data_IF_661887723860
#
_entry.id   IF_661887723860
#
_cell.length_a   1.000
_cell.length_b   1.000
_cell.length_c   1.000
_cell.angle_alpha   90.00
_cell.angle_beta   90.00
_cell.angle_gamma   90.00
#
_symmetry.space_group_name_H-M   'P 1'
#
loop_
_entity.id
_entity.type
_entity.pdbx_description
1 polymer ?
#
# COMPACT_ATOMS: atom_id res chain seq x y z
N UNK A 1 25.33 23.10 2.58
CA UNK A 1 24.00 23.48 2.49
C UNK A 1 23.93 22.91 3.80
N UNK A 2 22.12 23.98 4.52
CA UNK A 2 21.85 23.33 5.26
C UNK A 2 20.70 22.58 5.20
N UNK A 3 19.90 21.27 5.86
CA UNK A 3 18.59 21.15 5.61
C UNK A 3 17.92 22.24 5.32
N UNK A 4 17.63 23.23 6.15
CA UNK A 4 16.44 24.66 5.52
C UNK A 4 16.71 24.56 3.90
N UNK A 5 17.77 24.96 3.65
CA UNK A 5 18.04 25.35 2.26
C UNK A 5 17.48 24.29 1.46
N UNK A 6 17.75 22.74 1.79
CA UNK A 6 16.99 21.88 0.62
C UNK A 6 16.00 21.84 1.31
N UNK A 7 15.01 21.78 1.90
CA UNK A 7 13.58 21.76 2.17
C UNK A 7 12.66 22.40 1.41
N UNK A 8 13.11 23.61 1.46
CA UNK A 8 12.56 25.15 1.06
C UNK A 8 12.56 25.40 -0.49
N UNK A 9 13.61 24.51 -1.41
CA UNK A 9 13.93 24.53 -2.19
C UNK A 9 13.82 23.42 -3.36
N UNK A 10 13.64 22.17 -2.95
CA UNK A 10 14.27 20.80 -3.27
C UNK A 10 12.98 20.02 -4.41
N UNK A 11 11.66 20.71 -4.48
CA UNK A 11 10.83 20.88 -4.91
C UNK A 11 11.08 21.57 -6.64
N UNK A 12 11.97 22.71 -6.80
CA UNK A 12 11.99 23.88 -7.63
C UNK A 12 13.30 23.39 -8.25
N UNK A 13 14.49 22.26 -8.30
CA UNK A 13 15.54 21.85 -8.19
C UNK A 13 15.50 20.66 -9.38
N UNK A 14 16.17 20.68 -10.68
CA UNK A 14 16.38 18.82 -11.27
C UNK A 14 16.69 18.35 -10.78
N UNK A 15 16.36 16.93 -11.19
CA UNK A 15 16.87 15.66 -10.21
C UNK A 15 18.58 15.46 -10.07
N UNK A 16 19.25 16.12 -10.86
CA UNK A 16 20.60 15.95 -10.86
C UNK A 16 20.75 16.92 -9.93
N UNK A 17 20.49 18.03 -9.66
CA UNK A 17 21.04 18.81 -8.44
C UNK A 17 20.29 17.98 -7.07
N UNK A 18 18.88 18.08 -7.47
CA UNK A 18 18.84 17.38 -5.83
C UNK A 18 19.62 15.74 -5.18
N UNK A 19 20.10 15.16 -6.36
CA UNK A 19 20.92 13.93 -5.71
C UNK A 19 22.11 14.32 -5.53
N UNK A 20 23.07 15.33 -6.01
CA UNK A 20 24.13 15.98 -5.86
C UNK A 20 23.98 17.02 -4.10
N UNK A 21 23.00 17.50 -4.01
CA UNK A 21 22.80 18.65 -2.65
C UNK A 21 22.61 17.48 -1.52
N UNK A 22 21.24 16.43 -2.00
CA UNK A 22 20.98 14.89 -0.88
C UNK A 22 22.42 14.60 -0.14
N UNK A 23 23.49 14.26 -1.76
CA UNK A 23 24.88 13.78 -1.17
C UNK A 23 25.50 14.47 -0.20
N UNK A 24 25.68 16.22 -0.15
CA UNK A 24 26.09 17.24 0.19
C UNK A 24 25.59 17.21 1.93
N UNK A 25 24.63 16.43 1.91
CA UNK A 25 23.66 16.63 3.69
C UNK A 25 24.82 15.98 4.57
N UNK A 26 24.78 16.76 6.09
CA UNK A 26 25.40 16.94 7.00
C UNK A 26 24.77 15.84 7.87
N UNK A 27 23.35 16.84 7.99
CA UNK A 27 22.43 16.76 9.17
C UNK A 27 20.86 16.42 8.23
N UNK A 28 20.39 16.07 8.63
CA UNK A 28 18.98 15.89 8.47
C UNK A 28 18.04 16.98 9.17
N UNK A 29 16.85 17.28 8.72
CA UNK A 29 15.91 18.79 9.94
C UNK A 29 15.22 17.27 10.67
N UNK A 30 14.01 17.64 11.01
CA UNK A 30 12.62 16.84 11.60
C UNK A 30 12.36 15.12 10.69
N UNK A 31 12.10 14.42 11.06
CA UNK A 31 11.45 13.17 10.28
C UNK A 31 10.35 13.44 9.17
N UNK A 32 9.64 14.46 10.15
CA UNK A 32 7.93 14.54 9.25
C UNK A 32 8.59 15.76 7.60
N UNK A 33 9.70 16.48 8.40
CA UNK A 33 9.74 17.26 7.27
C UNK A 33 10.89 16.55 5.91
N UNK A 34 11.46 15.68 6.26
CA UNK A 34 12.23 14.53 5.49
C UNK A 34 10.93 13.64 5.03
N UNK A 35 10.33 13.27 5.23
CA UNK A 35 9.34 12.79 4.47
C UNK A 35 8.34 13.30 3.66
N UNK A 36 7.89 14.61 3.87
CA UNK A 36 7.31 15.24 3.41
C UNK A 36 8.17 15.78 2.14
N UNK A 37 9.64 15.97 2.37
CA UNK A 37 10.44 16.61 1.38
C UNK A 37 10.29 15.36 0.22
N UNK A 38 10.60 14.28 0.75
CA UNK A 38 10.46 12.59 -0.45
C UNK A 38 9.40 13.10 -1.25
N UNK A 39 8.21 13.39 -0.71
CA UNK A 39 7.06 13.49 -1.34
C UNK A 39 7.03 14.62 -2.22
N UNK A 40 8.10 15.46 -2.20
CA UNK A 40 7.63 16.84 -3.52
C UNK A 40 8.52 16.77 -4.17
N UNK A 41 9.70 15.37 -4.41
CA UNK A 41 10.58 15.03 -5.24
C UNK A 41 9.95 13.93 -6.27
N UNK A 42 11.13 13.39 -7.46
CA UNK A 42 10.69 12.37 -8.09
C UNK A 42 11.15 11.21 -7.03
N UNK A 43 10.27 9.67 -6.83
CA UNK A 43 10.73 9.22 -6.49
C UNK A 43 11.94 8.74 -6.29
N UNK A 44 12.69 8.53 -6.79
CA UNK A 44 14.20 8.31 -7.32
C UNK A 44 15.11 8.56 -6.50
N UNK A 45 14.90 10.15 -6.44
CA UNK A 45 15.33 11.49 -5.44
C UNK A 45 14.57 11.58 -4.04
N UNK A 46 13.43 10.73 -4.08
CA UNK A 46 13.02 10.19 -2.14
C UNK A 46 13.78 8.95 -1.67
N UNK A 47 13.80 8.05 -2.61
CA UNK A 47 14.26 7.24 -2.19
C UNK A 47 15.84 7.43 -1.54
N UNK A 48 16.56 8.43 -2.48
CA UNK A 48 17.78 8.40 -2.18
C UNK A 48 17.89 9.47 -0.68
N UNK A 49 17.09 10.37 -0.81
CA UNK A 49 16.88 11.05 0.70
C UNK A 49 16.71 10.18 1.64
N UNK A 50 15.72 9.29 1.88
CA UNK A 50 15.52 8.60 2.88
C UNK A 50 16.36 7.43 3.52
N UNK A 51 17.36 7.19 2.05
CA UNK A 51 18.26 6.51 2.58
C UNK A 51 19.59 7.13 3.27
N UNK A 52 19.46 8.64 2.71
CA UNK A 52 20.81 9.78 3.29
C UNK A 52 20.26 9.81 4.94
N UNK A 53 18.91 9.65 5.25
CA UNK A 53 18.80 10.26 6.36
C UNK A 53 18.80 8.90 7.67
N UNK A 54 19.05 7.71 6.57
CA UNK A 54 19.73 6.83 7.50
C UNK A 54 20.87 6.58 7.76
N UNK A 55 21.24 7.07 6.71
CA UNK A 55 23.11 6.83 6.97
C UNK A 55 23.24 8.25 7.97
N UNK A 56 22.82 9.01 8.38
CA UNK A 56 22.83 9.91 8.95
C UNK A 56 22.06 9.58 10.55
N UNK A 57 21.99 8.60 10.72
CA UNK A 57 21.45 7.76 11.46
C UNK A 57 20.00 8.08 12.41
N UNK A 58 19.12 9.01 11.10
CA UNK A 58 18.07 9.40 11.41
C UNK A 58 16.52 7.79 11.91
N UNK A 59 16.17 7.95 12.45
CA UNK A 59 15.38 7.14 13.46
C UNK A 59 14.54 7.35 13.04
N UNK A 60 13.22 6.74 12.45
CA UNK A 60 11.79 6.55 12.00
C UNK A 60 11.26 5.54 13.17
N UNK A 61 9.75 5.95 13.24
CA UNK A 61 8.91 5.98 14.22
C UNK A 61 7.89 4.69 13.55
N UNK A 62 7.24 3.30 14.31
CA UNK A 62 6.04 2.80 13.53
C UNK A 62 4.84 3.80 12.46
N UNK A 63 4.62 4.65 12.67
CA UNK A 63 3.79 5.64 11.68
C UNK A 63 4.76 6.09 10.67
N UNK A 64 5.78 6.71 10.97
CA UNK A 64 6.64 7.06 9.92
C UNK A 64 6.96 5.86 9.09
N UNK A 65 7.51 4.55 9.17
CA UNK A 65 7.66 3.59 8.64
C UNK A 65 6.03 3.04 8.12
N UNK A 66 5.33 2.81 8.41
CA UNK A 66 4.19 2.61 7.74
C UNK A 66 3.80 3.49 6.83
N UNK A 67 3.72 4.62 6.81
CA UNK A 67 3.83 5.83 6.10
C UNK A 67 4.59 5.49 4.81
N UNK A 68 5.84 5.12 5.12
CA UNK A 68 7.00 4.92 4.10
C UNK A 68 7.20 3.72 3.31
N UNK A 69 6.08 2.35 3.65
CA UNK A 69 5.79 1.75 2.92
C UNK A 69 4.83 1.87 1.93
N UNK A 70 3.97 2.72 1.40
CA UNK A 70 2.96 2.99 0.63
C UNK A 70 4.36 3.34 -0.87
N UNK A 71 5.27 4.57 -0.42
CA UNK A 71 5.96 5.33 -1.31
C UNK A 71 7.46 5.24 -0.82
N UNK A 72 7.79 4.87 -0.21
CA UNK A 72 9.56 4.98 0.15
C UNK A 72 10.26 4.02 -0.38
N UNK A 73 11.50 3.37 -0.16
CA UNK A 73 12.23 2.57 -0.19
C UNK A 73 11.83 1.09 0.14
N UNK A 74 11.14 0.34 -0.68
CA UNK A 74 10.66 -1.13 -0.37
C UNK A 74 11.78 -1.98 0.27
N UNK A 75 12.65 -1.93 -0.17
CA UNK A 75 13.93 -2.78 -0.15
C UNK A 75 15.02 -2.13 1.16
N UNK A 76 13.91 -1.25 1.88
CA UNK A 76 14.89 -0.65 2.91
C UNK A 76 13.99 -0.68 4.51
N UNK A 77 12.51 -0.81 4.15
CA UNK A 77 11.58 -0.83 4.90
C UNK A 77 11.65 -1.82 6.15
N UNK A 78 12.20 -3.23 5.69
CA UNK A 78 12.52 -4.29 6.59
C UNK A 78 13.46 -3.37 7.52
N UNK A 79 15.07 -3.07 7.35
CA UNK A 79 16.08 -2.49 7.82
C UNK A 79 15.48 -1.30 8.96
N UNK A 80 14.67 -0.42 8.57
CA UNK A 80 13.83 0.56 9.35
C UNK A 80 13.31 -0.41 10.57
N UNK A 81 12.40 -0.73 10.00
CA UNK A 81 11.62 -2.00 11.24
C UNK A 81 12.50 -2.65 12.42
N UNK A 82 13.46 -3.04 11.48
CA UNK A 82 14.61 -3.83 12.70
C UNK A 82 14.83 -2.60 13.58
N UNK A 83 15.71 -1.36 12.89
CA UNK A 83 15.59 -0.66 13.53
C UNK A 83 14.94 0.21 14.66
N UNK A 84 13.85 0.37 14.43
CA UNK A 84 12.45 0.61 15.29
C UNK A 84 12.29 -0.42 16.61
N UNK A 85 12.57 -1.46 16.68
CA UNK A 85 12.29 -2.54 17.33
C UNK A 85 13.45 -2.25 18.23
N UNK A 86 14.84 -2.11 17.79
CA UNK A 86 15.95 -2.21 18.25
C UNK A 86 15.94 -0.52 19.06
N UNK A 87 15.25 -0.05 18.99
CA UNK A 87 14.89 1.35 19.72
C UNK A 87 13.39 0.82 20.38
N UNK A 88 13.38 -0.46 20.60
CA UNK A 88 11.85 -0.46 21.61
C UNK A 88 10.63 0.07 20.96
N UNK A 89 10.41 0.89 20.09
CA UNK A 89 9.53 1.10 19.58
C UNK A 89 8.13 0.14 19.28
N UNK A 90 6.66 0.55 19.73
CA UNK A 90 5.68 0.03 19.94
C UNK A 90 5.23 0.49 18.23
N UNK A 91 4.68 -0.97 17.71
CA UNK A 91 3.72 -0.62 16.44
C UNK A 91 2.44 -0.75 17.02
N UNK A 92 1.26 -0.12 16.30
CA UNK A 92 -0.21 -0.42 16.55
C UNK A 92 -0.16 -1.42 15.68
N UNK A 93 -1.65 -1.48 16.15
CA UNK A 93 -2.46 -2.89 14.66
C UNK A 93 -2.44 -1.80 13.57
N UNK A 94 -2.78 -0.93 13.23
CA UNK A 94 -2.83 0.16 12.00
C UNK A 94 -1.38 0.08 11.78
N UNK A 95 -0.12 0.06 12.65
CA UNK A 95 0.74 -0.12 11.13
C UNK A 95 1.12 -1.13 11.03
N UNK A 96 0.80 -2.86 11.43
CA UNK A 96 1.10 -3.71 11.07
C UNK A 96 0.21 -4.32 9.87
N UNK A 97 -0.80 -3.28 10.04
CA UNK A 97 -1.86 -3.67 8.74
C UNK A 97 -1.81 -2.64 7.25
N UNK A 98 -1.01 -1.38 7.60
CA UNK A 98 -0.56 -0.88 6.35
C UNK A 98 0.89 -1.57 5.85
N UNK A 99 1.61 -1.79 6.93
CA UNK A 99 2.95 -3.06 6.28
C UNK A 99 2.76 -3.91 5.55
N UNK A 100 1.26 -5.15 6.11
CA UNK A 100 1.29 -6.00 5.42
C UNK A 100 0.21 -5.88 4.09
N UNK A 101 -0.35 -4.83 3.81
CA UNK A 101 -0.84 -4.33 2.74
C UNK A 101 0.02 -3.67 1.68
N UNK A 102 1.51 -3.08 2.27
CA UNK A 102 2.09 -2.76 0.78
C UNK A 102 3.66 -3.69 1.10
N UNK A 103 3.94 -4.11 2.08
CA UNK A 103 5.02 -5.16 1.36
C UNK A 103 4.73 -6.32 1.01
N UNK A 104 5.77 -6.77 0.62
CA UNK A 104 5.90 -8.36 -0.10
C UNK A 104 5.66 -9.25 0.72
N UNK A 105 4.71 -10.43 -0.17
CA UNK A 105 4.89 -11.68 0.87
C UNK A 105 5.85 -12.58 1.70
N UNK A 106 7.04 -12.10 0.92
CA UNK A 106 7.92 -12.36 2.14
C UNK A 106 8.78 -11.94 3.17
N UNK A 107 7.98 -10.88 3.47
CA UNK A 107 8.20 -9.82 4.47
C UNK A 107 6.76 -10.42 5.37
N UNK A 108 6.14 -11.21 5.42
CA UNK A 108 4.74 -11.04 6.01
C UNK A 108 5.38 -11.81 7.72
N UNK A 109 6.49 -12.97 7.44
CA UNK A 109 6.52 -13.59 8.81
C UNK A 109 7.58 -12.88 9.76
N UNK A 110 8.17 -11.16 9.19
CA UNK A 110 8.70 -10.15 9.68
C UNK A 110 7.93 -10.20 10.66
N UNK A 111 6.57 -9.49 10.12
CA UNK A 111 5.25 -8.53 10.82
C UNK A 111 4.26 -9.75 11.50
N UNK A 112 4.45 -11.19 11.45
CA UNK A 112 3.93 -12.09 12.26
C UNK A 112 4.75 -12.02 13.82
N UNK A 113 6.18 -11.83 13.21
CA UNK A 113 6.91 -12.30 14.80
C UNK A 113 6.92 -10.64 15.37
N UNK A 114 6.74 -9.36 14.53
CA UNK A 114 5.82 -8.55 15.60
C UNK A 114 4.87 -8.38 16.47
N UNK A 115 3.96 -8.70 15.33
CA UNK A 115 2.20 -9.02 16.00
C UNK A 115 2.72 -9.65 17.45
N UNK A 116 3.10 -10.79 16.97
CA UNK A 116 3.67 -11.66 18.51
C UNK A 116 4.38 -11.65 19.33
N UNK A 117 5.12 -10.78 19.36
CA UNK A 117 6.44 -10.55 20.72
C UNK A 117 6.04 -8.98 20.88
N UNK A 118 5.25 -8.21 19.76
CA UNK A 118 4.44 -6.96 21.27
C UNK A 118 2.74 -7.32 21.09
N UNK A 119 2.49 -8.47 20.95
CA UNK A 119 0.50 -8.76 21.25
C UNK A 119 0.24 -7.91 20.99
N UNK A 120 0.23 -7.88 19.74
CA UNK A 120 -1.01 -7.07 18.75
C UNK A 120 -2.18 -7.54 18.77
N UNK A 121 -1.90 -8.97 17.90
CA UNK A 121 -3.20 -9.61 18.02
C UNK A 121 -3.56 -9.58 16.42
N UNK A 122 -3.35 -8.72 15.32
CA UNK A 122 -3.55 -8.60 14.19
C UNK A 122 -3.88 -9.73 13.20
N UNK A 123 -2.57 -10.57 13.24
CA UNK A 123 -2.86 -11.73 12.82
C UNK A 123 -3.89 -12.75 13.15
N UNK A 124 -3.86 -12.68 14.58
CA UNK A 124 -5.00 -13.77 15.41
C UNK A 124 -6.25 -13.75 14.66
N UNK A 125 -6.77 -12.32 14.60
CA UNK A 125 -8.08 -11.67 13.86
C UNK A 125 -8.36 -11.88 12.66
N UNK A 126 -7.00 -12.15 11.58
CA UNK A 126 -6.98 -12.10 10.57
C UNK A 126 -7.16 -13.53 10.06
N UNK A 127 -6.09 -14.77 10.51
CA UNK A 127 -6.30 -15.89 10.54
C UNK A 127 -7.60 -16.64 10.86
N UNK A 128 -7.97 -16.03 11.87
CA UNK A 128 -9.89 -15.68 12.13
C UNK A 128 -9.48 -17.37 13.12
N UNK A 129 -8.35 -17.17 14.36
CA UNK A 129 -8.62 -18.75 15.19
C UNK A 129 -9.72 -18.25 15.71
N UNK A 130 -10.56 -19.51 15.50
CA UNK A 130 -11.82 -19.87 16.29
C UNK A 130 -11.54 -19.80 17.76
N UNK A 131 -12.31 -18.91 18.84
CA UNK A 131 -12.30 -19.41 20.53
C UNK A 131 -12.69 -20.83 19.99
N UNK A 132 -11.94 -21.87 20.56
CA UNK A 132 -12.38 -23.31 21.42
C UNK A 132 -13.10 -22.96 22.28
N UNK A 133 -14.01 -23.40 22.60
CA UNK A 133 -15.04 -23.54 24.24
C UNK A 133 -16.28 -22.99 23.56
N UNK A 134 -17.56 -24.26 23.87
CA UNK A 134 -17.53 -25.47 24.40
C UNK A 134 -18.87 -25.61 23.59
N UNK A 135 -19.13 -26.92 23.50
CA UNK A 135 -20.16 -27.95 23.56
C UNK A 135 -21.02 -27.67 21.94
N UNK A 136 -20.81 -28.44 21.11
CA UNK A 136 -21.91 -28.75 20.60
C UNK A 136 -23.08 -29.60 21.00
N UNK A 137 -24.05 -29.26 21.68
CA UNK A 137 -25.44 -29.92 21.81
C UNK A 137 -25.89 -30.22 20.18
N UNK A 138 -25.76 -31.61 20.18
CA UNK A 138 -26.62 -32.00 18.86
C UNK A 138 -27.98 -31.89 19.08
N UNK A 139 -28.77 -30.79 18.45
CA UNK A 139 -29.67 -31.48 18.11
C UNK A 139 -30.51 -30.90 16.65
N UNK A 140 -30.80 -31.39 16.00
CA UNK A 140 -31.37 -31.56 14.46
C UNK A 140 -32.28 -30.04 14.34
N UNK A 141 -32.58 -29.42 13.55
CA UNK A 141 -32.88 -29.46 12.30
C UNK A 141 -33.20 -28.49 11.08
N UNK A 142 -33.05 -29.09 10.10
CA UNK A 142 -34.08 -28.19 8.62
C UNK A 142 -33.21 -27.05 7.93
N UNK A 143 -33.05 -27.54 6.82
CA UNK A 143 -32.40 -26.91 5.79
C UNK A 143 -33.74 -25.51 5.23
N UNK A 144 -33.68 -24.47 5.51
CA UNK A 144 -34.33 -23.77 4.74
C UNK A 144 -33.38 -22.63 3.67
N UNK A 145 -33.19 -22.65 2.47
CA UNK A 145 -32.80 -21.52 1.84
C UNK A 145 -33.52 -20.31 1.05
N UNK A 146 -32.61 -19.50 2.51
CA UNK A 146 -33.57 -18.14 1.79
C UNK A 146 -32.63 -16.51 2.43
N UNK A 147 -32.22 -16.27 1.16
CA UNK A 147 -31.96 -14.73 0.83
C UNK A 147 -31.11 -13.78 1.77
N UNK A 148 -30.59 -13.12 0.86
CA UNK A 148 -29.53 -12.21 0.75
C UNK A 148 -29.15 -11.25 2.16
N UNK A 149 -28.11 -10.65 2.35
CA UNK A 149 -27.99 -9.53 3.21
C UNK A 149 -27.48 -9.75 4.78
N UNK A 150 -26.34 -9.89 4.75
CA UNK A 150 -25.75 -9.84 6.20
C UNK A 150 -24.37 -9.46 6.33
N UNK A 151 -24.19 -8.69 5.36
CA UNK A 151 -22.56 -8.44 5.99
C UNK A 151 -22.96 -7.62 7.11
N UNK A 152 -21.74 -7.84 8.14
CA UNK A 152 -21.32 -7.21 9.48
C UNK A 152 -21.13 -6.06 8.90
N UNK A 153 -21.23 -4.84 9.37
CA UNK A 153 -20.50 -3.66 9.32
C UNK A 153 -18.80 -3.55 9.72
N UNK A 154 -18.01 -3.19 9.27
CA UNK A 154 -16.71 -2.78 9.73
C UNK A 154 -17.24 -1.50 10.72
N UNK A 155 -15.88 -1.54 11.88
CA UNK A 155 -16.37 -0.77 13.03
C UNK A 155 -15.54 0.61 12.73
N UNK A 156 -15.20 1.11 11.43
CA UNK A 156 -15.78 2.58 10.82
C UNK A 156 -16.77 3.13 10.71
N UNK A 157 -17.73 2.50 10.47
CA UNK A 157 -19.60 2.92 10.12
C UNK A 157 -19.82 3.35 11.92
N UNK A 158 -19.37 2.45 12.76
CA UNK A 158 -19.85 2.51 14.20
C UNK A 158 -19.12 4.05 14.62
N UNK A 159 -18.25 4.43 14.32
CA UNK A 159 -17.66 6.00 15.50
C UNK A 159 -17.88 6.74 14.96
N UNK A 160 -18.80 7.15 13.28
CA UNK A 160 -19.78 8.68 13.06
C UNK A 160 -18.43 10.07 13.36
N UNK A 161 -17.28 9.27 12.95
CA UNK A 161 -16.10 10.83 12.96
C UNK A 161 -16.46 11.89 12.18
N UNK A 162 -17.12 12.76 12.07
CA UNK A 162 -17.11 13.85 11.07
C UNK A 162 -16.01 14.26 11.32
N UNK A 163 -15.07 14.50 10.67
CA UNK A 163 -13.59 15.38 10.04
C UNK A 163 -14.14 16.84 10.77
N UNK A 164 -13.94 17.15 12.08
CA UNK A 164 -14.13 19.01 12.06
C UNK A 164 -12.66 19.10 11.73
N UNK A 165 -12.93 19.18 9.97
CA UNK A 165 -11.90 20.45 10.24
C UNK A 165 -12.52 21.85 9.71
N UNK A 166 -11.59 22.52 10.38
CA UNK A 166 -11.73 23.84 10.77
C UNK A 166 -11.90 24.84 9.24
N UNK A 167 -12.99 25.66 9.43
CA UNK A 167 -13.50 26.71 8.28
C UNK A 167 -12.44 27.29 7.34
N UNK A 168 -11.19 27.20 7.68
CA UNK A 168 -9.82 27.67 7.22
C UNK A 168 -9.53 26.85 6.27
N UNK A 169 -9.64 25.65 6.67
CA UNK A 169 -8.95 24.21 5.78
C UNK A 169 -9.96 23.87 4.63
N UNK A 170 -11.33 24.09 5.15
CA UNK A 170 -12.17 23.68 4.06
C UNK A 170 -11.96 24.69 2.56
N UNK A 171 -11.62 25.90 2.97
CA UNK A 171 -11.63 27.24 1.34
C UNK A 171 -9.53 26.76 0.78
N UNK A 172 -9.18 26.31 1.75
CA UNK A 172 -7.43 25.19 0.92
C UNK A 172 -7.93 24.05 0.20
N UNK A 173 -9.07 23.40 0.34
CA UNK A 173 -8.92 22.27 -0.25
C UNK A 173 -10.23 22.83 -1.60
N UNK A 174 -10.71 23.95 -1.38
CA UNK A 174 -11.36 24.10 -2.51
C UNK A 174 -10.60 25.07 -3.63
N UNK A 175 -9.34 25.69 -2.93
CA UNK A 175 -8.20 26.45 -4.10
C UNK A 175 -7.39 25.47 -4.74
N UNK A 176 -7.67 24.39 -4.10
CA UNK A 176 -6.31 23.11 -4.77
C UNK A 176 -7.19 22.56 -5.53
N UNK A 177 -8.31 22.57 -6.19
CA UNK A 177 -8.98 22.39 -6.97
C UNK A 177 -9.41 22.87 -8.27
N UNK A 178 -9.36 24.44 -7.87
CA UNK A 178 -9.70 25.72 -9.13
C UNK A 178 -8.30 25.84 -10.14
N UNK A 179 -6.91 25.42 -8.78
CA UNK A 179 -5.84 25.55 -9.71
C UNK A 179 -5.64 24.63 -10.70
N UNK A 180 -6.01 23.02 -10.11
CA UNK A 180 -5.78 22.17 -11.15
C UNK A 180 -6.14 22.31 -12.09
N UNK A 181 -7.59 23.18 -12.78
CA UNK A 181 -8.07 23.24 -14.12
C UNK A 181 -7.64 24.49 -14.75
N UNK A 182 -6.37 25.22 -14.79
CA UNK A 182 -6.13 25.88 -15.64
C UNK A 182 -4.72 26.05 -16.12
N UNK A 183 -4.26 24.72 -15.69
CA UNK A 183 -3.07 24.48 -16.04
C UNK A 183 -3.04 23.04 -16.95
N UNK A 184 -3.77 23.41 -18.28
CA UNK A 184 -4.21 21.98 -18.84
C UNK A 184 -3.02 21.16 -19.92
N UNK A 185 -2.71 20.42 -19.59
CA UNK A 185 -2.20 19.20 -20.39
C UNK A 185 -2.68 17.88 -19.80
N UNK A 186 -3.40 16.88 -20.30
CA UNK A 186 -4.04 16.01 -20.57
C UNK A 186 -3.66 14.68 -20.16
N UNK A 187 -4.19 14.42 -18.71
CA UNK A 187 -4.06 13.23 -18.07
C UNK A 187 -5.73 12.70 -17.95
N UNK A 188 -6.46 12.08 -18.65
CA UNK A 188 -7.82 11.65 -18.63
C UNK A 188 -8.07 11.08 -17.33
N UNK A 189 -9.18 11.46 -16.38
CA UNK A 189 -9.12 10.66 -15.24
C UNK A 189 -9.61 9.20 -15.58
N UNK A 190 -8.31 8.12 -14.91
CA UNK A 190 -9.23 7.07 -14.51
C UNK A 190 -10.09 6.84 -13.91
N UNK A 191 -11.09 6.83 -14.85
CA UNK A 191 -12.66 6.05 -14.69
C UNK A 191 -12.13 4.67 -14.63
N UNK A 192 -12.43 3.85 -13.64
CA UNK A 192 -12.51 2.48 -13.63
C UNK A 192 -12.31 2.18 -15.16
N UNK A 193 -11.00 1.91 -15.79
CA UNK A 193 -11.26 1.17 -16.75
C UNK A 193 -11.69 -0.58 -16.85
N UNK A 194 -12.65 -0.49 -17.09
CA UNK A 194 -13.62 -1.38 -17.52
C UNK A 194 -12.82 -2.74 -18.06
N UNK A 195 -12.52 -3.60 -16.52
CA UNK A 195 -11.59 -5.00 -16.93
C UNK A 195 -11.27 -5.20 -18.43
N UNK A 196 -11.26 -5.28 -19.48
CA UNK A 196 -11.02 -6.05 -20.47
C UNK A 196 -11.51 -7.12 -20.73
N UNK A 197 -10.88 -8.06 -19.65
CA UNK A 197 -11.31 -9.38 -20.05
C UNK A 197 -11.91 -9.84 -18.46
N UNK A 198 -12.54 -10.83 -18.50
CA UNK A 198 -13.73 -10.97 -17.12
C UNK A 198 -13.28 -12.75 -16.50
N UNK A 199 -13.46 -12.81 -15.38
CA UNK A 199 -13.10 -14.21 -14.60
C UNK A 199 -14.62 -15.27 -15.53
N UNK A 200 -13.49 -16.65 -16.16
CA UNK A 200 -13.85 -17.67 -17.15
C UNK A 200 -14.22 -17.55 -18.67
N UNK A 201 -13.34 -15.85 -19.01
CA UNK A 201 -13.14 -15.90 -20.58
C UNK A 201 -11.70 -16.48 -20.81
N UNK A 202 -12.18 -16.92 -22.14
CA UNK A 202 -10.30 -17.38 -22.88
C UNK A 202 -9.94 -17.05 -23.28
N UNK A 203 -8.44 -16.85 -22.94
CA UNK A 203 -7.20 -16.46 -23.19
C UNK A 203 -6.37 -17.13 -23.90
N UNK A 204 -5.63 -16.65 -24.49
CA UNK A 204 -3.81 -17.00 -25.04
C UNK A 204 -2.78 -16.14 -24.61
N UNK A 205 -1.42 -16.68 -24.09
CA UNK A 205 -0.52 -15.88 -23.80
C UNK A 205 -0.17 -15.78 -24.96
N UNK A 206 0.57 -14.69 -24.91
CA UNK A 206 0.97 -14.39 -26.49
C UNK A 206 2.78 -14.60 -26.22
N UNK A 207 3.44 -15.02 -24.83
CA UNK A 207 4.74 -15.51 -24.86
C UNK A 207 4.78 -16.89 -25.33
N UNK A 208 4.07 -18.16 -25.13
CA UNK A 208 4.09 -19.03 -25.57
C UNK A 208 2.94 -19.53 -26.18
N UNK A 209 1.75 -18.82 -26.33
CA UNK A 209 0.41 -19.14 -27.10
C UNK A 209 -0.05 -20.60 -26.82
N UNK A 210 -0.06 -20.33 -25.19
CA UNK A 210 -0.97 -21.40 -24.31
C UNK A 210 -2.02 -20.60 -24.16
N UNK A 211 -3.06 -21.69 -24.36
CA UNK A 211 -4.63 -21.21 -24.05
C UNK A 211 -4.69 -21.43 -22.54
N UNK A 212 -5.59 -20.73 -21.92
CA UNK A 212 -6.27 -20.76 -20.57
C UNK A 212 -7.46 -20.10 -20.37
N UNK A 213 -7.82 -20.01 -19.47
CA UNK A 213 -9.23 -18.82 -18.29
C UNK A 213 -8.39 -17.70 -17.33
N UNK A 214 -9.34 -16.66 -17.35
CA UNK A 214 -8.76 -16.13 -16.75
C UNK A 214 -9.90 -16.22 -14.94
N UNK A 215 -9.21 -16.88 -13.75
CA UNK A 215 -9.84 -17.21 -12.73
C UNK A 215 -9.91 -16.31 -11.70
N UNK A 216 -8.60 -14.91 -11.99
CA UNK A 216 -9.46 -13.83 -10.53
C UNK A 216 -9.04 -12.19 -11.68
N UNK A 217 -9.56 -11.50 -11.31
CA UNK A 217 -8.97 -10.26 -11.83
C UNK A 217 -8.43 -8.79 -10.58
N UNK A 218 -7.14 -8.36 -10.60
CA UNK A 218 -7.03 -7.51 -9.47
C UNK A 218 -6.41 -6.15 -10.21
N UNK A 219 -7.23 -5.18 -10.13
CA UNK A 219 -6.79 -3.84 -10.27
C UNK A 219 -5.95 -3.73 -11.64
N UNK A 220 -6.78 -4.11 -12.81
CA UNK A 220 -6.06 -4.48 -13.90
C UNK A 220 -5.30 -5.16 -14.74
N UNK A 221 -4.32 -6.74 -13.25
CA UNK A 221 -4.03 -7.93 -14.04
C UNK A 221 -4.65 -8.90 -13.39
N UNK A 222 -4.54 -10.00 -14.30
CA UNK A 222 -5.02 -10.88 -14.41
C UNK A 222 -4.00 -12.58 -14.43
N UNK A 223 -5.26 -13.33 -13.30
CA UNK A 223 -5.00 -14.35 -13.08
C UNK A 223 -5.57 -15.36 -13.95
N UNK A 224 -4.44 -15.92 -14.69
CA UNK A 224 -4.83 -17.36 -15.57
C UNK A 224 -4.40 -18.42 -15.61
N UNK A 225 -5.52 -19.87 -15.75
CA UNK A 225 -4.79 -21.09 -15.50
C UNK A 225 -5.27 -21.62 -16.95
N UNK A 226 -4.27 -22.38 -17.10
CA UNK A 226 -3.79 -22.68 -18.51
C UNK A 226 -4.56 -24.18 -18.82
N UNK A 227 -4.48 -24.52 -20.18
CA UNK A 227 -5.29 -26.23 -19.87
C UNK A 227 -4.41 -27.09 -19.77
N UNK A 228 -3.17 -26.61 -19.74
CA UNK A 228 -2.55 -28.00 -19.00
C UNK A 228 -2.14 -28.14 -18.04
N UNK A 229 -2.87 -26.92 -16.92
CA UNK A 229 -3.17 -27.26 -15.66
C UNK A 229 -1.85 -26.09 -14.87
N UNK A 230 -1.21 -25.75 -15.58
CA UNK A 230 -0.30 -24.44 -15.23
C UNK A 230 -1.14 -23.21 -14.52
N UNK A 231 -1.04 -22.28 -13.99
CA UNK A 231 -1.12 -20.99 -13.10
C UNK A 231 -0.09 -19.95 -13.28
N UNK A 232 -0.74 -18.69 -13.38
CA UNK A 232 0.04 -17.91 -13.95
C UNK A 232 -0.65 -16.95 -13.50
N UNK A 233 -0.31 -15.68 -12.08
CA UNK A 233 -0.77 -14.89 -11.72
C UNK A 233 -0.41 -13.24 -12.35
N UNK A 234 -1.05 -12.38 -12.29
CA UNK A 234 -0.67 -10.96 -12.25
C UNK A 234 -0.43 -10.32 -13.74
N UNK A 235 -0.33 -11.06 -14.44
CA UNK A 235 -0.69 -10.95 -15.90
C UNK A 235 -1.01 -9.68 -16.27
N UNK A 236 -0.39 -8.65 -17.35
CA UNK A 236 -1.30 -7.56 -17.74
C UNK A 236 -2.00 -7.79 -19.28
N UNK A 237 -2.72 -7.12 -19.76
CA UNK A 237 -3.05 -6.98 -20.75
C UNK A 237 -2.63 -7.08 -21.69
N UNK A 238 -1.16 -6.52 -21.56
CA UNK A 238 -0.61 -6.61 -22.52
C UNK A 238 0.28 -8.68 -23.15
N UNK A 239 -0.06 -9.07 -22.08
CA UNK A 239 1.03 -10.73 -22.04
C UNK A 239 -0.36 -11.52 -22.53
N UNK A 240 -1.24 -11.35 -22.39
CA UNK A 240 -2.33 -12.06 -22.99
C UNK A 240 -3.55 -11.75 -24.25
N UNK A 241 -4.43 -12.41 -25.34
CA UNK A 241 -5.09 -11.93 -25.82
C UNK A 241 -6.46 -12.84 -26.25
N UNK A 242 -7.19 -12.47 -26.25
CA UNK A 242 -8.87 -13.20 -26.29
C UNK A 242 -8.73 -14.17 -28.00
N UNK A 243 -9.14 -15.37 -27.24
CA UNK A 243 -8.89 -16.53 -28.46
C UNK A 243 -10.17 -16.25 -28.41
N UNK A 244 -10.94 -15.49 -29.71
CA UNK A 244 -12.07 -15.58 -30.18
C UNK A 244 -12.20 -17.22 -31.06
N UNK A 245 -13.11 -18.16 -30.94
CA UNK A 245 -13.59 -18.97 -31.63
C UNK A 245 -12.87 -19.04 -33.17
#
# INVERSE_FOLDING_TARGET
>A
MTWQDFFDNCSEWADSTVKSRISSLKEMGPVNEVIEASEYISEECGNALIRKALALGVVFRPDDIAKLSENGPQDEIPNLIKIALKNKFRFSKDNIEMLYECLPFENEQLLRDIDKKQNIGYFKELDGEDEEDDEFDDDDDSYDYADTSGRKPGLLEKLGLFFLVSEADKKRIQMKQERRERSGGAFSSVTSRESRYHIGERVRLRSNRQEGYIVDVHGGRYDVRLDDGSYHDFLSESQIERTLF
#
